data_IF_338669756216
#
_entry.id   IF_338669756216
#
_cell.length_a   1.000
_cell.length_b   1.000
_cell.length_c   1.000
_cell.angle_alpha   90.00
_cell.angle_beta   90.00
_cell.angle_gamma   90.00
#
_symmetry.space_group_name_H-M   'P 1'
#
loop_
_entity.id
_entity.type
_entity.pdbx_description
1 polymer ?
#
# COMPACT_ATOMS: atom_id res chain seq x y z
N UNK A 1 5.90 -19.38 9.79
CA UNK A 1 5.97 -19.81 8.35
C UNK A 1 5.06 -18.34 7.22
N UNK A 2 6.04 -18.17 6.46
CA UNK A 2 5.40 -17.31 5.33
C UNK A 2 4.11 -18.20 4.62
N UNK A 3 3.45 -16.39 4.28
CA UNK A 3 1.91 -16.95 3.13
C UNK A 3 2.48 -18.45 2.16
N UNK A 4 3.89 -17.67 1.44
CA UNK A 4 3.90 -18.62 0.78
C UNK A 4 5.49 -20.12 0.35
N UNK A 5 5.28 -20.28 2.02
CA UNK A 5 6.14 -21.21 2.64
C UNK A 5 5.90 -22.55 1.52
N UNK A 6 5.16 -22.99 1.33
CA UNK A 6 4.84 -24.35 0.52
C UNK A 6 5.18 -24.58 -0.85
N UNK A 7 5.58 -22.92 -1.64
CA UNK A 7 5.31 -22.39 -3.36
C UNK A 7 7.25 -23.11 -3.48
N UNK A 8 7.59 -23.39 -4.67
CA UNK A 8 8.91 -23.70 -4.98
C UNK A 8 8.97 -21.97 -5.46
N UNK A 9 10.62 -22.13 -5.57
CA UNK A 9 11.30 -20.44 -6.45
C UNK A 9 10.35 -20.12 -7.84
N UNK A 10 10.04 -21.20 -8.79
CA UNK A 10 9.32 -20.85 -9.76
C UNK A 10 7.99 -19.56 -9.62
N UNK A 11 6.96 -20.56 -9.22
CA UNK A 11 5.75 -19.86 -8.98
C UNK A 11 5.80 -18.27 -8.26
N UNK A 12 6.76 -18.42 -7.14
CA UNK A 12 7.01 -16.98 -6.21
C UNK A 12 7.53 -16.13 -7.56
N UNK A 13 8.49 -16.32 -8.29
CA UNK A 13 8.68 -15.20 -8.78
C UNK A 13 7.93 -14.91 -9.81
N UNK A 14 7.48 -15.69 -10.55
CA UNK A 14 6.06 -15.66 -11.42
C UNK A 14 4.92 -14.42 -10.43
N UNK A 15 4.73 -15.13 -8.99
CA UNK A 15 3.78 -13.99 -8.65
C UNK A 15 4.35 -12.83 -8.33
N UNK A 16 5.40 -12.82 -7.86
CA UNK A 16 6.32 -11.61 -8.18
C UNK A 16 6.45 -10.20 -8.87
N UNK A 17 6.64 -11.17 -10.16
CA UNK A 17 6.78 -10.77 -11.73
C UNK A 17 5.23 -10.01 -11.81
N UNK A 18 4.54 -10.60 -11.42
CA UNK A 18 2.81 -10.34 -12.12
C UNK A 18 2.19 -9.32 -11.30
N UNK A 19 2.54 -9.53 -10.35
CA UNK A 19 1.46 -8.62 -9.10
C UNK A 19 2.82 -7.50 -8.78
N UNK A 20 3.89 -7.39 -9.05
CA UNK A 20 4.53 -6.06 -9.11
C UNK A 20 4.21 -5.22 -10.68
N UNK A 21 4.51 -6.06 -11.82
CA UNK A 21 3.37 -5.12 -12.94
C UNK A 21 1.85 -4.39 -12.32
N UNK A 22 0.93 -5.61 -11.87
CA UNK A 22 -0.22 -4.71 -11.69
C UNK A 22 -0.42 -3.81 -10.71
N UNK A 23 0.60 -4.00 -9.71
CA UNK A 23 0.69 -3.00 -8.69
C UNK A 23 0.92 -1.96 -9.22
N UNK A 24 2.44 -1.41 -10.39
CA UNK A 24 2.74 -0.43 -10.65
C UNK A 24 1.63 0.12 -12.25
N UNK A 25 1.04 -0.68 -12.98
CA UNK A 25 0.11 -0.32 -13.55
C UNK A 25 -1.18 0.06 -12.63
N UNK A 26 -1.50 -0.30 -11.55
CA UNK A 26 -2.86 0.25 -10.90
C UNK A 26 -2.10 1.42 -10.05
N UNK A 27 -1.04 1.50 -9.44
CA UNK A 27 -0.65 2.86 -9.16
C UNK A 27 -0.58 4.29 -9.89
N UNK A 28 -0.31 3.91 -11.44
CA UNK A 28 -0.33 5.12 -12.00
C UNK A 28 -1.51 5.62 -12.59
N UNK A 29 -2.81 4.28 -12.94
CA UNK A 29 -4.08 4.45 -12.95
C UNK A 29 -4.82 5.87 -11.80
N UNK A 30 -4.46 5.02 -10.68
CA UNK A 30 -4.83 5.69 -9.00
C UNK A 30 -3.77 7.58 -9.19
N UNK A 31 -2.62 7.26 -9.68
CA UNK A 31 -1.96 8.55 -9.30
C UNK A 31 -3.00 9.57 -10.79
N UNK A 32 -3.14 9.30 -11.49
CA UNK A 32 -3.77 9.58 -13.10
C UNK A 32 -5.19 10.21 -12.29
N UNK A 33 -5.96 9.41 -11.83
CA UNK A 33 -7.14 10.13 -11.39
C UNK A 33 -6.92 10.39 -9.94
N UNK A 34 -6.10 10.73 -9.31
CA UNK A 34 -5.76 11.60 -7.71
C UNK A 34 -5.62 13.39 -8.52
N UNK A 35 -4.35 12.71 -9.59
CA UNK A 35 -4.19 14.68 -10.06
C UNK A 35 -5.40 15.56 -9.85
N UNK A 36 -6.50 15.65 -10.16
CA UNK A 36 -7.69 16.34 -11.09
C UNK A 36 -8.37 16.11 -9.41
N UNK A 37 -8.19 15.69 -8.14
CA UNK A 37 -8.61 16.22 -6.79
C UNK A 37 -7.58 17.08 -6.20
N UNK A 38 -6.14 17.17 -6.56
CA UNK A 38 -5.28 18.01 -6.24
C UNK A 38 -5.51 19.55 -6.30
N UNK A 39 -5.75 20.43 -5.22
CA UNK A 39 -5.84 21.81 -4.94
C UNK A 39 -5.27 22.77 -3.95
N UNK A 40 -5.35 23.88 -3.81
CA UNK A 40 -4.83 24.86 -2.19
C UNK A 40 -5.45 23.73 -1.16
N UNK A 41 -6.83 23.50 -0.86
CA UNK A 41 -7.21 22.62 -0.04
C UNK A 41 -7.19 21.36 0.29
N UNK A 42 -6.93 20.45 -1.01
CA UNK A 42 -6.63 19.02 -0.92
C UNK A 42 -5.22 19.11 -1.38
N UNK A 43 -4.03 19.28 -1.11
CA UNK A 43 -2.89 19.28 -1.76
C UNK A 43 -2.31 17.67 -2.33
N UNK A 44 -2.86 16.82 -1.83
CA UNK A 44 -2.32 15.52 -2.08
C UNK A 44 -4.10 14.83 -2.48
N UNK A 45 -4.77 15.30 -2.92
CA UNK A 45 -5.83 14.81 -3.66
C UNK A 45 -6.68 13.47 -2.61
N UNK A 46 -7.21 12.42 -2.65
CA UNK A 46 -7.39 12.01 -2.10
C UNK A 46 -7.28 11.69 -0.73
N UNK A 47 -5.24 11.56 -0.42
CA UNK A 47 -4.63 11.27 1.11
C UNK A 47 -5.10 12.55 1.58
N UNK A 48 -5.42 13.64 1.15
CA UNK A 48 -6.19 14.52 1.95
C UNK A 48 -6.93 14.39 2.38
N UNK A 49 -7.96 13.44 1.99
CA UNK A 49 -9.07 13.32 2.79
C UNK A 49 -8.86 12.14 3.46
N UNK A 50 -7.97 10.99 3.33
CA UNK A 50 -7.39 10.18 4.13
C UNK A 50 -7.48 10.82 5.64
N UNK A 51 -6.11 11.66 5.66
CA UNK A 51 -5.88 11.94 6.82
C UNK A 51 -6.27 13.46 7.49
N UNK A 52 -7.94 13.64 6.67
CA UNK A 52 -8.64 14.49 7.02
C UNK A 52 -8.87 15.00 8.55
N UNK A 53 -9.49 13.49 9.03
CA UNK A 53 -9.62 13.21 10.74
C UNK A 53 -10.13 14.15 11.76
N UNK A 54 -10.75 14.96 11.30
CA UNK A 54 -11.89 15.89 11.73
C UNK A 54 -12.97 15.79 10.46
N UNK A 55 -14.33 15.68 10.66
CA UNK A 55 -15.57 16.31 9.79
C UNK A 55 -15.46 17.53 8.84
N UNK A 56 -14.72 18.34 9.99
CA UNK A 56 -14.64 19.74 9.34
C UNK A 56 -13.91 20.14 8.12
N UNK A 57 -12.90 19.23 8.51
CA UNK A 57 -11.72 19.15 7.41
C UNK A 57 -12.03 18.76 6.36
N UNK A 58 -12.84 16.82 6.12
CA UNK A 58 -13.27 16.01 5.70
C UNK A 58 -14.05 17.06 4.57
N UNK A 59 -14.71 17.41 5.07
CA UNK A 59 -16.07 18.67 4.77
C UNK A 59 -16.06 19.68 3.68
N UNK A 60 -14.81 20.29 4.05
CA UNK A 60 -13.80 21.40 3.13
C UNK A 60 -12.97 20.99 2.03
N UNK A 61 -12.36 20.08 1.85
CA UNK A 61 -12.18 18.83 1.41
C UNK A 61 -13.08 18.37 0.09
N UNK A 62 -14.19 17.74 0.84
CA UNK A 62 -15.26 17.34 -0.58
C UNK A 62 -15.98 18.33 -0.84
N UNK A 63 -15.89 19.55 -0.03
CA UNK A 63 -16.76 21.19 -1.17
C UNK A 63 -15.74 21.90 -1.92
N UNK A 64 -14.58 21.55 -1.94
CA UNK A 64 -13.43 21.94 -2.56
C UNK A 64 -13.79 21.10 -4.39
N UNK A 65 -13.78 20.06 -4.39
CA UNK A 65 -14.00 19.56 -5.35
C UNK A 65 -15.56 19.19 -6.01
N UNK A 66 -15.31 19.70 -7.41
CA UNK A 66 -16.34 19.68 -7.99
C UNK A 66 -17.42 18.21 -8.32
N UNK A 67 -17.91 18.46 -9.28
CA UNK A 67 -18.92 17.35 -10.08
C UNK A 67 -17.51 16.44 -10.19
N UNK A 68 -16.65 16.68 -11.61
CA UNK A 68 -15.86 16.05 -12.46
C UNK A 68 -14.58 15.22 -10.95
N UNK A 69 -14.12 16.30 -10.27
CA UNK A 69 -13.14 15.53 -9.68
C UNK A 69 -13.97 14.68 -8.44
N UNK A 70 -15.63 14.76 -8.45
CA UNK A 70 -15.55 13.63 -7.50
C UNK A 70 -15.81 12.58 -7.80
N UNK A 71 -16.10 12.33 -9.34
CA UNK A 71 -16.68 10.97 -10.11
C UNK A 71 -15.07 10.88 -10.30
N UNK A 72 -14.06 11.28 -10.57
CA UNK A 72 -12.55 10.95 -10.19
C UNK A 72 -12.13 10.28 -8.62
N UNK A 73 -12.69 10.87 -7.68
CA UNK A 73 -12.11 10.27 -6.34
C UNK A 73 -13.38 9.11 -5.98
N UNK A 74 -14.84 9.31 -6.61
CA UNK A 74 -14.86 7.56 -6.64
C UNK A 74 -14.93 6.47 -7.42
N UNK A 75 -14.45 6.70 -8.51
CA UNK A 75 -13.61 6.09 -9.61
C UNK A 75 -12.11 5.59 -8.94
N UNK A 76 -11.38 6.52 -8.32
CA UNK A 76 -10.17 5.74 -7.90
C UNK A 76 -10.38 5.40 -6.44
N UNK A 77 -11.12 5.80 -5.55
CA UNK A 77 -11.86 4.44 -4.25
C UNK A 77 -12.29 2.93 -4.86
N UNK A 78 -13.05 3.56 -5.89
CA UNK A 78 -13.75 1.88 -6.32
C UNK A 78 -12.33 1.12 -7.12
N UNK A 79 -11.25 1.45 -7.49
CA UNK A 79 -10.20 1.20 -8.40
C UNK A 79 -9.04 0.63 -6.76
N UNK A 80 -9.16 1.49 -5.79
CA UNK A 80 -8.04 1.00 -5.00
C UNK A 80 -8.66 -0.50 -4.48
N UNK A 81 -9.98 -0.81 -4.59
CA UNK A 81 -9.67 -2.40 -4.16
C UNK A 81 -9.24 -3.24 -5.50
N UNK A 82 -8.93 -3.21 -6.48
CA UNK A 82 -8.33 -3.98 -6.85
C UNK A 82 -6.77 -3.75 -6.86
N UNK A 83 -6.14 -2.35 -6.31
CA UNK A 83 -4.69 -2.26 -5.90
C UNK A 83 -4.37 -2.69 -4.75
N UNK A 84 -5.12 -2.87 -3.21
CA UNK A 84 -4.77 -3.63 -2.56
C UNK A 84 -5.06 -5.37 -2.61
N UNK A 85 -5.20 -5.69 -3.11
CA UNK A 85 -5.16 -7.08 -3.56
C UNK A 85 -3.36 -7.17 -4.37
N UNK A 86 -3.40 -6.36 -5.44
CA UNK A 86 -2.40 -6.59 -6.02
C UNK A 86 -0.71 -6.13 -5.43
N UNK A 87 -0.72 -5.23 -4.67
CA UNK A 87 0.08 -4.61 -3.73
C UNK A 87 0.45 -5.57 -2.25
N UNK A 88 -0.50 -5.92 -1.93
CA UNK A 88 -0.48 -6.63 -1.04
C UNK A 88 0.24 -8.62 -1.19
N UNK A 89 -0.34 -8.67 -2.40
CA UNK A 89 0.82 -9.69 -3.05
C UNK A 89 1.64 -9.72 -3.70
N UNK A 90 2.26 -8.41 -4.03
CA UNK A 90 3.61 -8.30 -4.39
C UNK A 90 4.38 -7.79 -3.21
N UNK A 91 4.13 -7.06 -1.87
CA UNK A 91 4.95 -6.62 -0.99
C UNK A 91 5.57 -8.23 -0.53
N UNK A 92 4.19 -9.24 0.05
CA UNK A 92 3.98 -10.38 0.29
C UNK A 92 5.20 -11.49 0.08
N UNK A 93 5.24 -11.21 -1.76
CA UNK A 93 5.79 -12.28 -2.69
C UNK A 93 7.54 -11.61 -2.42
N UNK A 94 7.10 -10.46 -2.14
CA UNK A 94 9.20 -10.01 -2.22
C UNK A 94 9.59 -10.05 -0.69
N UNK A 95 8.87 -10.08 -0.02
CA UNK A 95 9.07 -10.81 1.18
C UNK A 95 9.65 -12.07 1.52
N UNK A 96 9.10 -12.66 0.97
CA UNK A 96 9.15 -14.06 1.13
C UNK A 96 10.13 -14.61 -0.32
N UNK A 97 10.48 -13.65 -0.48
CA UNK A 97 11.23 -13.60 -2.04
C UNK A 97 12.92 -13.82 -1.68
N UNK A 98 12.91 -12.51 -0.98
CA UNK A 98 13.93 -11.99 -0.13
C UNK A 98 14.36 -12.83 1.00
N UNK A 99 14.06 -13.53 1.14
CA UNK A 99 13.87 -14.42 2.13
C UNK A 99 14.89 -15.70 1.83
N UNK A 100 14.56 -16.45 0.70
CA UNK A 100 14.82 -17.29 -0.17
C UNK A 100 16.28 -16.72 -1.09
N UNK A 101 16.26 -15.62 -1.30
CA UNK A 101 17.16 -14.76 -1.67
C UNK A 101 19.01 -15.16 -1.38
N UNK A 102 18.52 -14.54 0.24
CA UNK A 102 19.42 -14.08 1.05
C UNK A 102 18.92 -15.19 2.54
N UNK A 103 20.13 -15.99 3.12
CA UNK A 103 20.10 -16.00 4.18
C UNK A 103 20.38 -14.89 5.21
N UNK A 104 19.55 -14.92 6.39
CA UNK A 104 19.50 -13.76 6.97
C UNK A 104 20.72 -13.06 7.76
N UNK A 105 21.13 -11.72 7.66
CA UNK A 105 22.99 -11.94 8.61
C UNK A 105 22.48 -11.35 9.99
N UNK A 106 21.24 -11.49 10.78
CA UNK A 106 20.83 -11.37 11.84
C UNK A 106 19.02 -11.95 12.06
N UNK A 107 19.00 -12.38 12.83
CA UNK A 107 17.96 -13.11 13.82
C UNK A 107 16.91 -12.19 13.49
N UNK A 108 16.95 -11.17 14.06
CA UNK A 108 15.41 -9.73 13.90
C UNK A 108 15.12 -9.43 12.60
N UNK A 109 16.17 -9.40 11.08
CA UNK A 109 16.40 -9.45 9.84
C UNK A 109 15.01 -10.79 9.54
N UNK A 110 15.61 -11.83 9.92
CA UNK A 110 14.68 -13.08 9.95
C UNK A 110 13.45 -13.11 10.61
N UNK A 111 13.09 -12.44 11.79
CA UNK A 111 12.14 -12.67 11.97
C UNK A 111 11.15 -11.87 11.27
N UNK A 112 11.26 -10.26 10.80
CA UNK A 112 10.58 -9.45 10.21
C UNK A 112 10.55 -9.97 8.89
N UNK A 113 11.06 -10.67 8.64
CA UNK A 113 10.42 -10.97 7.02
C UNK A 113 8.98 -11.89 7.24
N UNK A 114 8.78 -12.54 8.52
CA UNK A 114 7.44 -13.22 8.19
C UNK A 114 6.51 -12.13 8.62
N UNK A 115 6.73 -11.52 10.19
CA UNK A 115 5.65 -10.57 10.17
C UNK A 115 5.52 -9.60 9.20
N UNK A 116 6.40 -9.14 8.31
CA UNK A 116 5.63 -8.29 7.36
C UNK A 116 4.90 -8.76 5.76
N UNK A 117 5.49 -10.23 5.81
CA UNK A 117 4.68 -11.05 4.59
C UNK A 117 3.01 -10.91 5.07
N UNK A 118 2.62 -11.24 6.31
CA UNK A 118 1.58 -11.43 6.63
C UNK A 118 0.73 -9.67 7.43
N UNK A 119 2.04 -9.23 8.06
CA UNK A 119 1.13 -7.48 7.94
C UNK A 119 0.75 -6.80 7.11
N UNK A 120 1.18 -6.78 5.95
CA UNK A 120 1.06 -6.61 4.76
C UNK A 120 -0.90 -6.94 4.41
N UNK A 121 -1.42 -8.39 4.55
CA UNK A 121 -2.44 -8.35 4.10
C UNK A 121 -3.36 -8.04 5.39
N UNK A 122 -2.74 -7.61 6.85
CA UNK A 122 -3.52 -6.85 7.67
C UNK A 122 -3.88 -5.31 7.02
N UNK A 123 -2.71 -4.78 6.76
CA UNK A 123 -2.77 -3.06 5.56
C UNK A 123 -3.28 -3.44 4.78
N UNK A 124 -4.26 -4.09 3.66
CA UNK A 124 -4.65 -4.25 3.00
C UNK A 124 -6.27 -4.30 3.42
N UNK A 125 -6.72 -5.46 4.68
CA UNK A 125 -7.66 -5.02 5.46
C UNK A 125 -8.04 -3.32 6.30
N UNK A 126 -7.24 -3.49 6.75
CA UNK A 126 -7.20 -1.64 7.02
C UNK A 126 -7.52 -0.38 5.82
N UNK A 127 -6.94 -1.37 5.00
CA UNK A 127 -7.25 -0.12 3.64
C UNK A 127 -8.44 -0.45 2.86
N UNK A 128 -8.71 -1.85 3.12
CA UNK A 128 -10.59 -1.96 2.78
C UNK A 128 -11.47 -0.99 3.73
N UNK A 129 -11.29 -1.05 4.77
CA UNK A 129 -11.73 -0.33 6.17
C UNK A 129 -12.15 1.04 5.30
N UNK A 130 -10.86 2.06 5.53
CA UNK A 130 -10.52 3.04 4.92
C UNK A 130 -11.07 3.70 3.79
N UNK A 131 -11.28 2.53 2.77
CA UNK A 131 -11.98 3.01 1.63
C UNK A 131 -13.68 3.12 1.79
N UNK A 132 -14.07 2.08 2.79
CA UNK A 132 -15.31 2.16 3.62
C UNK A 132 -16.19 3.55 3.59
N UNK A 133 -14.84 3.79 4.94
CA UNK A 133 -15.36 5.35 5.37
C UNK A 133 -14.98 6.15 4.47
N UNK A 134 -14.21 6.51 3.04
CA UNK A 134 -14.27 7.46 2.37
C UNK A 134 -15.16 7.55 1.47
N UNK A 135 -15.78 6.15 0.96
CA UNK A 135 -17.01 6.20 0.16
C UNK A 135 -18.19 6.85 1.40
N UNK A 136 -18.29 6.69 2.65
CA UNK A 136 -19.55 7.39 3.17
C UNK A 136 -19.13 8.84 3.30
N UNK A 137 -18.25 9.07 3.33
CA UNK A 137 -17.71 10.76 3.40
C UNK A 137 -18.58 11.13 1.86
N UNK A 138 -17.88 11.14 0.93
CA UNK A 138 -18.21 10.85 -0.36
C UNK A 138 -19.72 11.10 -0.91
N UNK A 139 -20.37 9.77 0.10
CA UNK A 139 -22.00 9.97 -0.33
C UNK A 139 -22.76 10.91 0.63
N UNK A 140 -22.28 11.78 1.20
CA UNK A 140 -22.55 12.97 1.82
C UNK A 140 -22.91 12.49 2.89
N UNK A 141 -22.06 11.41 3.84
CA UNK A 141 -22.37 10.91 5.44
C UNK A 141 -21.93 12.29 6.39
N UNK A 142 -22.45 12.59 7.17
CA UNK A 142 -22.14 14.27 8.29
C UNK A 142 -21.48 13.32 9.40
N UNK A 143 -21.12 12.16 9.58
CA UNK A 143 -21.08 11.39 10.83
C UNK A 143 -19.13 11.57 11.19
N UNK A 144 -18.73 12.33 12.09
CA UNK A 144 -17.56 12.18 12.52
C UNK A 144 -16.72 10.80 12.53
N UNK A 145 -17.41 9.82 13.07
CA UNK A 145 -16.65 8.52 12.63
C UNK A 145 -15.79 8.54 11.79
N UNK A 146 -16.98 8.76 10.56
CA UNK A 146 -15.58 8.01 9.24
C UNK A 146 -14.42 8.87 8.87
N UNK A 147 -14.42 9.89 9.14
CA UNK A 147 -13.38 10.77 8.87
C UNK A 147 -11.70 10.67 9.71
N UNK A 148 -12.23 10.07 11.50
CA UNK A 148 -11.83 9.77 12.02
C UNK A 148 -11.48 8.04 11.94
N UNK A 149 -11.90 7.26 11.53
CA UNK A 149 -11.49 6.05 11.36
C UNK A 149 -10.93 5.60 9.87
N UNK A 150 -11.14 6.36 8.69
CA UNK A 150 -10.18 6.47 7.79
C UNK A 150 -8.97 6.90 7.75
N UNK A 151 -8.49 8.35 8.99
CA UNK A 151 -7.06 8.45 9.54
C UNK A 151 -6.58 7.67 10.09
N UNK A 152 -7.46 7.09 11.08
CA UNK A 152 -6.98 5.40 11.89
C UNK A 152 -6.24 4.73 11.04
N UNK A 153 -6.87 4.12 10.42
CA UNK A 153 -6.46 3.33 9.32
C UNK A 153 -5.49 3.25 8.53
N UNK A 154 -5.50 4.90 7.73
CA UNK A 154 -4.19 5.16 6.95
C UNK A 154 -3.26 5.04 7.59
N UNK A 155 -3.65 5.83 8.78
CA UNK A 155 -1.73 6.06 9.41
C UNK A 155 -1.50 4.32 10.12
N UNK A 156 -2.17 3.48 10.27
CA UNK A 156 -1.68 2.37 10.76
C UNK A 156 -1.08 1.14 9.25
N UNK A 157 -2.12 1.52 8.22
CA UNK A 157 -1.43 0.67 6.90
C UNK A 157 0.08 1.45 5.97
N UNK A 158 -0.32 2.70 6.20
CA UNK A 158 0.90 3.40 5.47
C UNK A 158 2.08 3.05 6.67
N UNK A 159 2.33 3.48 7.78
CA UNK A 159 3.41 2.60 8.48
C UNK A 159 3.45 1.14 8.34
N UNK A 160 2.44 0.30 8.40
CA UNK A 160 3.15 -1.01 7.59
C UNK A 160 3.42 -1.60 6.24
N UNK A 161 2.91 -0.73 5.28
CA UNK A 161 3.38 -0.64 4.28
C UNK A 161 4.62 -0.04 3.43
N UNK A 162 4.80 1.21 4.42
CA UNK A 162 6.88 1.72 4.49
C UNK A 162 7.33 0.84 5.37
N UNK A 163 7.22 0.34 6.02
CA UNK A 163 7.90 -0.62 7.20
C UNK A 163 8.70 -2.20 6.12
N UNK A 164 7.66 -2.14 5.30
CA UNK A 164 7.57 -3.24 4.24
C UNK A 164 8.37 -3.44 3.04
N UNK A 165 8.61 -2.11 2.59
CA UNK A 165 9.04 -1.35 1.42
C UNK A 165 10.05 -0.91 1.75
N UNK A 166 10.49 -0.66 3.32
CA UNK A 166 12.07 -0.33 3.56
C UNK A 166 12.93 -1.58 3.68
N UNK A 167 11.97 -2.58 4.06
CA UNK A 167 12.70 -4.26 4.29
C UNK A 167 13.25 -4.59 2.95
N UNK A 168 12.24 -4.77 2.33
CA UNK A 168 12.40 -4.87 0.78
C UNK A 168 13.65 -4.20 0.08
N UNK A 169 13.86 -3.04 0.03
CA UNK A 169 14.64 -2.03 -0.19
C UNK A 169 16.36 -2.49 0.38
N UNK A 170 16.14 -2.37 1.43
CA UNK A 170 17.50 -2.96 1.83
C UNK A 170 17.73 -4.19 1.90
N UNK A 171 17.22 -5.23 1.78
CA UNK A 171 17.56 -6.50 1.07
C UNK A 171 17.96 -6.95 0.25
N UNK A 172 17.10 -6.53 -1.08
CA UNK A 172 17.53 -5.93 -2.39
C UNK A 172 18.83 -5.61 -2.48
N UNK A 173 19.56 -4.30 -2.09
CA UNK A 173 20.46 -3.72 -1.90
C UNK A 173 21.42 -4.68 -1.62
N UNK A 174 21.27 -5.43 -0.52
CA UNK A 174 22.44 -6.36 0.34
C UNK A 174 22.62 -6.98 -1.08
N UNK A 175 21.70 -7.82 -1.57
CA UNK A 175 21.48 -8.80 -2.41
C UNK A 175 22.52 -8.75 -3.65
N UNK A 176 22.11 -7.26 -4.25
CA UNK A 176 22.86 -6.79 -5.23
C UNK A 176 24.61 -6.65 -4.98
N UNK A 177 24.87 -6.21 -3.74
CA UNK A 177 26.16 -5.74 -3.62
C UNK A 177 27.08 -7.42 -3.07
N UNK A 178 26.39 -8.33 -2.74
CA UNK A 178 27.16 -9.56 -2.57
C UNK A 178 27.43 -10.48 -3.59
N UNK A 179 26.22 -9.95 -4.68
CA UNK A 179 26.31 -10.73 -5.70
C UNK A 179 27.29 -10.18 -6.60
N UNK A 180 27.82 -8.69 -6.83
CA UNK A 180 29.15 -8.30 -6.97
C UNK A 180 30.37 -8.21 -6.51
N UNK A 181 30.75 -8.95 -5.01
CA UNK A 181 31.97 -9.42 -4.35
C UNK A 181 32.45 -10.71 -5.36
N UNK A 182 33.33 -10.33 -6.20
CA UNK A 182 34.44 -11.72 -6.72
C UNK A 182 34.39 -12.38 -6.15
N UNK A 183 33.98 -13.87 -6.22
CA UNK A 183 34.64 -14.39 -5.47
C UNK A 183 36.31 -15.05 -5.20
N UNK A 184 37.16 -13.88 -4.57
CA UNK A 184 38.70 -14.45 -4.19
C UNK A 184 38.86 -16.10 -4.03
N UNK A 185 39.59 -16.68 -5.09
CA UNK A 185 39.80 -17.87 -4.77
C UNK A 185 41.25 -18.22 -4.41
#
# INVERSE_FOLDING_TARGET
>A
MDPFYQWSSRPLHKSLCVSFIATLGCFLAIEATNRPLENDIAPLGILSLQFAGELSSALLILDSWGETARLHAAFNLGFDYLFLVVYALFLSAACSWLARARQPTSQGFATARFILAWAVFAAAALDMIENVALWQLLLGSMNAHWPILATACATVKFAIILTGIGYIVIGAWAVLIHRHRPTDS
#
